data_IF_269097683564
#
_entry.id   IF_269097683564
#
_cell.length_a   1.000
_cell.length_b   1.000
_cell.length_c   1.000
_cell.angle_alpha   90.00
_cell.angle_beta   90.00
_cell.angle_gamma   90.00
#
_symmetry.space_group_name_H-M   'P 1'
#
loop_
_entity.id
_entity.type
_entity.pdbx_description
1 polymer ?
#
# COMPACT_ATOMS: atom_id res chain seq x y z
N UNK A 1 -8.68 -12.67 -26.52
CA UNK A 1 -10.05 -12.55 -26.59
C UNK A 1 -10.39 -10.70 -26.21
N UNK A 2 -11.56 -9.85 -25.88
CA UNK A 2 -11.27 -8.71 -25.02
C UNK A 2 -11.28 -8.59 -23.40
N UNK A 3 -10.21 -8.23 -23.37
CA UNK A 3 -9.91 -8.28 -21.93
C UNK A 3 -11.00 -7.71 -21.13
N UNK A 4 -11.56 -7.80 -19.87
CA UNK A 4 -12.72 -7.11 -19.28
C UNK A 4 -11.83 -6.90 -17.87
N UNK A 5 -11.73 -6.18 -16.74
CA UNK A 5 -11.84 -5.63 -15.69
C UNK A 5 -12.50 -5.21 -14.92
N UNK A 6 -13.02 -5.32 -13.92
CA UNK A 6 -13.98 -4.93 -13.33
C UNK A 6 -13.21 -3.80 -12.35
N UNK A 7 -13.72 -2.46 -12.66
CA UNK A 7 -12.73 -1.45 -12.34
C UNK A 7 -13.53 -0.32 -10.74
N UNK A 8 -13.05 -0.49 -9.86
CA UNK A 8 -13.53 -0.26 -8.18
C UNK A 8 -13.84 1.29 -8.76
N UNK A 9 -13.03 1.93 -9.32
CA UNK A 9 -13.65 3.57 -9.36
C UNK A 9 -15.21 4.07 -10.06
N UNK A 10 -15.13 3.45 -11.02
CA UNK A 10 -16.14 3.36 -11.87
C UNK A 10 -17.43 2.17 -11.35
N UNK A 11 -17.06 1.30 -10.70
CA UNK A 11 -17.61 0.11 -10.28
C UNK A 11 -18.55 -0.56 -11.03
N UNK A 12 -17.88 -1.09 -12.75
CA UNK A 12 -18.82 -2.05 -13.66
C UNK A 12 -17.33 -2.53 -14.22
N UNK A 13 -17.46 -3.23 -15.35
CA UNK A 13 -16.96 -4.26 -15.82
C UNK A 13 -16.30 -3.39 -17.26
N UNK A 14 -15.04 -3.08 -17.26
CA UNK A 14 -14.99 -2.22 -18.17
C UNK A 14 -13.62 -3.21 -19.66
N UNK A 15 -14.10 -2.81 -20.48
CA UNK A 15 -12.84 -3.02 -21.50
C UNK A 15 -11.52 -2.75 -21.03
N UNK A 16 -10.37 -3.62 -21.33
CA UNK A 16 -8.80 -3.18 -20.29
C UNK A 16 -8.12 -2.24 -21.65
N UNK A 17 -7.76 -1.06 -21.50
CA UNK A 17 -7.13 -0.74 -22.47
C UNK A 17 -5.51 -0.19 -21.78
N UNK A 18 -4.84 -0.33 -22.58
CA UNK A 18 -3.10 -0.17 -21.64
C UNK A 18 -2.89 1.81 -22.04
N UNK A 19 -2.15 2.01 -21.37
CA UNK A 19 -1.93 3.07 -21.41
C UNK A 19 -1.10 3.64 -22.69
N UNK A 20 -0.18 1.83 -23.10
CA UNK A 20 0.97 1.93 -23.94
C UNK A 20 1.10 0.67 -24.88
N UNK A 21 1.12 0.74 -26.11
CA UNK A 21 -0.22 -0.14 -27.20
C UNK A 21 0.98 -1.48 -26.85
N UNK A 22 0.81 -2.39 -26.79
CA UNK A 22 1.07 -3.75 -26.18
C UNK A 22 1.99 -4.03 -24.20
N UNK A 23 1.67 -3.34 -23.90
CA UNK A 23 2.84 -2.81 -22.21
C UNK A 23 1.59 -2.03 -21.43
N UNK A 24 1.77 -3.06 -20.34
CA UNK A 24 1.49 -2.48 -18.99
C UNK A 24 2.32 -2.85 -17.69
N UNK A 25 2.35 -1.67 -17.14
CA UNK A 25 2.27 -1.27 -15.92
C UNK A 25 1.47 -2.26 -14.87
N UNK A 26 1.69 -3.00 -14.05
CA UNK A 26 1.18 -3.92 -12.72
C UNK A 26 1.85 -3.87 -11.19
N UNK A 27 0.90 -2.54 -10.67
CA UNK A 27 1.86 -2.71 -9.25
C UNK A 27 0.59 -3.14 -8.60
N UNK A 28 1.47 -4.04 -7.83
CA UNK A 28 0.63 -4.98 -6.65
C UNK A 28 0.91 -4.41 -4.96
N UNK A 29 0.40 -4.27 -4.33
CA UNK A 29 0.36 -4.04 -2.73
C UNK A 29 0.97 -5.22 -2.43
N UNK A 30 2.47 -5.71 -2.10
CA UNK A 30 2.99 -6.69 -0.98
C UNK A 30 3.04 -6.31 0.29
N UNK A 31 3.51 -7.23 0.87
CA UNK A 31 3.68 -7.83 2.84
C UNK A 31 4.11 -6.90 3.57
N UNK A 32 4.02 -6.53 4.57
CA UNK A 32 4.42 -5.79 5.82
C UNK A 32 5.03 -7.04 6.22
N UNK A 33 6.78 -7.01 6.37
CA UNK A 33 7.48 -8.57 6.53
C UNK A 33 7.94 -8.63 8.14
N UNK A 34 6.39 -8.34 8.77
CA UNK A 34 6.95 -8.41 10.21
C UNK A 34 6.38 -9.90 10.99
N UNK A 35 6.10 -10.53 10.46
CA UNK A 35 5.19 -12.21 10.24
C UNK A 35 5.42 -12.73 9.29
N UNK A 36 5.10 -14.12 9.33
CA UNK A 36 4.50 -14.64 8.30
C UNK A 36 3.63 -14.79 7.52
N UNK A 37 3.08 -14.49 5.81
CA UNK A 37 2.24 -14.48 5.30
C UNK A 37 1.11 -15.58 5.56
N UNK A 38 -0.03 -14.44 5.71
CA UNK A 38 -1.36 -15.69 6.42
C UNK A 38 -2.06 -16.10 5.08
N UNK A 39 -2.86 -16.96 4.99
CA UNK A 39 -3.40 -17.28 3.66
C UNK A 39 -4.43 -16.37 3.11
N UNK A 40 -4.96 -15.32 3.89
CA UNK A 40 -5.62 -14.55 3.85
C UNK A 40 -4.76 -13.57 3.02
N UNK A 41 -3.46 -13.21 2.90
CA UNK A 41 -2.58 -12.69 1.79
C UNK A 41 -1.95 -13.48 0.78
N UNK A 42 -1.57 -14.66 0.91
CA UNK A 42 -1.66 -15.55 0.16
C UNK A 42 -2.41 -15.56 -1.47
N UNK A 43 -3.74 -15.46 -1.04
CA UNK A 43 -4.78 -15.82 -1.47
C UNK A 43 -4.79 -14.65 -2.80
N UNK A 44 -4.72 -13.34 -2.46
CA UNK A 44 -4.46 -12.00 -3.06
C UNK A 44 -3.18 -12.16 -4.37
N UNK A 45 -2.23 -12.37 -3.78
CA UNK A 45 -1.15 -12.88 -4.93
C UNK A 45 -1.22 -13.66 -5.65
N UNK A 46 -2.13 -14.77 -5.34
CA UNK A 46 -2.40 -15.89 -6.28
C UNK A 46 -3.62 -15.26 -7.21
N UNK A 47 -4.36 -14.41 -6.65
CA UNK A 47 -5.48 -13.49 -7.66
C UNK A 47 -4.65 -12.41 -8.68
N UNK A 48 -3.31 -11.94 -8.41
CA UNK A 48 -2.56 -10.76 -9.02
C UNK A 48 -1.64 -11.43 -9.91
N UNK A 49 -1.11 -13.05 -9.65
CA UNK A 49 0.07 -14.24 -10.14
C UNK A 49 -1.21 -14.16 -11.71
N UNK A 50 -2.41 -14.85 -11.24
CA UNK A 50 -3.34 -15.05 -12.75
C UNK A 50 -3.90 -13.91 -13.06
N UNK A 51 -4.23 -12.27 -12.89
CA UNK A 51 -4.13 -11.07 -13.60
C UNK A 51 -2.81 -11.37 -14.41
N UNK A 52 -1.54 -11.42 -13.82
CA UNK A 52 -0.49 -11.23 -15.01
C UNK A 52 -0.51 -11.95 -15.83
N UNK A 53 -0.23 -13.39 -15.31
CA UNK A 53 -0.33 -14.63 -16.48
C UNK A 53 -1.69 -13.96 -17.77
N UNK A 54 -2.79 -13.94 -17.35
CA UNK A 54 -4.11 -13.43 -18.20
C UNK A 54 -3.51 -12.51 -19.30
N UNK A 55 -3.06 -11.45 -18.50
CA UNK A 55 -2.19 -9.70 -19.64
C UNK A 55 -0.99 -10.38 -20.30
N UNK A 56 -0.37 -11.35 -20.41
CA UNK A 56 0.97 -12.04 -20.85
C UNK A 56 -0.08 -13.25 -22.02
N UNK A 57 -1.04 -13.49 -21.54
CA UNK A 57 -1.58 -14.56 -22.19
C UNK A 57 -2.32 -14.34 -23.58
N UNK A 58 -2.94 -12.41 -22.89
CA UNK A 58 -3.27 -11.84 -23.98
C UNK A 58 -2.06 -10.99 -24.80
N UNK A 59 -0.91 -11.36 -25.31
CA UNK A 59 0.19 -10.42 -25.83
C UNK A 59 0.37 -9.28 -25.45
N UNK A 60 0.45 -8.85 -24.01
CA UNK A 60 0.58 -7.73 -23.55
C UNK A 60 2.20 -7.95 -23.02
N UNK A 61 2.86 -7.22 -22.73
CA UNK A 61 4.54 -7.20 -21.89
C UNK A 61 4.14 -6.78 -20.27
N UNK A 62 4.35 -7.45 -19.69
CA UNK A 62 3.59 -6.93 -18.33
C UNK A 62 4.91 -6.26 -17.70
N UNK A 63 5.04 -5.18 -17.06
CA UNK A 63 5.95 -4.87 -16.06
C UNK A 63 5.33 -4.81 -14.60
N UNK A 64 5.72 -5.93 -14.26
CA UNK A 64 5.16 -6.16 -12.36
C UNK A 64 5.97 -5.36 -11.38
N UNK A 65 5.50 -4.92 -10.65
CA UNK A 65 6.17 -3.82 -9.39
C UNK A 65 5.39 -4.11 -8.18
N UNK A 66 6.14 -4.50 -7.12
CA UNK A 66 5.57 -5.30 -5.58
C UNK A 66 6.60 -4.41 -4.69
N UNK A 67 5.69 -4.00 -4.11
CA UNK A 67 6.70 -3.21 -2.68
C UNK A 67 6.89 -4.71 -1.61
N UNK A 68 7.61 -4.18 -0.81
CA UNK A 68 7.80 -4.92 0.18
C UNK A 68 8.05 -3.74 1.89
N UNK A 69 7.20 -3.93 2.81
CA UNK A 69 6.61 -2.81 3.99
C UNK A 69 7.65 -3.18 4.68
N UNK A 70 9.32 -2.82 4.57
CA UNK A 70 10.04 -3.04 5.54
C UNK A 70 10.46 -2.15 6.89
N UNK A 71 9.77 -1.14 6.71
CA UNK A 71 9.88 -0.22 8.05
C UNK A 71 8.74 0.64 8.13
N UNK A 72 7.97 1.29 9.05
CA UNK A 72 6.44 1.80 9.14
C UNK A 72 5.49 0.44 9.10
N UNK A 73 4.07 1.26 8.72
CA UNK A 73 3.24 0.39 8.81
C UNK A 73 2.46 0.34 10.35
N UNK A 74 1.79 1.83 11.22
CA UNK A 74 0.94 1.71 12.31
C UNK A 74 0.05 1.02 12.51
N UNK A 75 -0.26 0.18 13.73
CA UNK A 75 -1.16 -0.93 14.00
C UNK A 75 -2.57 -0.74 13.48
N UNK A 76 -2.79 0.50 13.75
CA UNK A 76 -4.40 0.89 13.39
C UNK A 76 -5.01 2.37 12.49
N UNK A 77 -5.56 2.19 11.76
CA UNK A 77 -6.21 2.87 10.44
C UNK A 77 -6.52 4.35 11.22
N UNK A 78 -6.14 4.58 13.00
CA UNK A 78 -6.34 5.99 13.56
C UNK A 78 -5.07 6.54 13.78
N UNK A 79 -4.03 5.90 13.03
CA UNK A 79 -2.24 6.61 13.46
C UNK A 79 -2.38 6.00 14.97
N UNK A 80 -2.79 5.42 15.48
CA UNK A 80 -2.45 5.21 17.23
C UNK A 80 -2.15 3.57 17.26
N UNK A 81 -0.96 3.64 18.15
CA UNK A 81 -0.37 2.09 17.87
C UNK A 81 1.29 2.13 17.34
N UNK A 82 1.76 1.07 18.14
CA UNK A 82 3.06 0.87 18.02
C UNK A 82 3.19 0.48 16.41
N UNK A 83 4.64 0.64 16.16
CA UNK A 83 5.02 0.37 14.86
C UNK A 83 5.07 -1.08 14.53
N UNK A 84 4.58 -2.08 13.25
CA UNK A 84 4.07 -3.39 14.01
C UNK A 84 5.55 -4.29 13.64
N UNK A 85 6.25 -3.33 12.57
CA UNK A 85 8.37 -4.19 12.74
C UNK A 85 8.93 -4.03 13.96
N UNK A 86 8.45 -2.38 14.60
CA UNK A 86 8.93 -2.45 15.60
C UNK A 86 8.33 -3.05 17.02
N UNK A 87 7.48 -3.38 17.22
CA UNK A 87 6.87 -4.46 18.03
C UNK A 87 7.73 -6.30 18.20
N UNK A 88 7.01 -6.37 16.69
CA UNK A 88 7.91 -7.33 16.45
C UNK A 88 9.73 -7.79 16.67
N UNK A 89 10.41 -6.64 16.57
CA UNK A 89 11.82 -6.36 16.93
C UNK A 89 12.41 -6.80 18.13
N UNK A 90 11.06 -5.90 19.02
CA UNK A 90 11.21 -6.30 20.73
C UNK A 90 10.88 -7.51 21.37
N UNK A 91 9.98 -8.28 20.59
CA UNK A 91 9.41 -9.74 20.66
C UNK A 91 10.71 -10.78 20.28
N UNK A 92 11.05 -10.57 19.41
CA UNK A 92 12.17 -11.46 19.22
C UNK A 92 13.86 -10.92 19.00
N UNK A 93 14.05 -10.20 19.62
CA UNK A 93 15.18 -9.50 19.44
C UNK A 93 16.25 -9.73 18.93
N UNK A 94 15.81 -9.19 17.48
CA UNK A 94 16.37 -8.84 16.29
C UNK A 94 16.03 -7.38 16.09
N UNK A 95 17.02 -7.23 15.29
CA UNK A 95 17.29 -5.78 14.59
C UNK A 95 15.72 -5.61 13.85
N UNK A 96 15.33 -4.56 13.17
CA UNK A 96 14.20 -4.21 12.46
C UNK A 96 14.27 -5.03 10.94
N UNK A 97 15.76 -4.66 9.93
CA UNK A 97 16.37 -5.14 9.44
C UNK A 97 16.72 -6.31 9.14
N UNK A 98 17.47 -7.32 10.13
CA UNK A 98 17.27 -9.02 9.95
C UNK A 98 15.77 -9.42 10.04
N UNK A 99 14.66 -8.98 10.95
CA UNK A 99 13.47 -9.46 11.14
C UNK A 99 12.86 -9.35 9.28
N UNK A 100 13.15 -8.00 8.82
CA UNK A 100 12.75 -7.32 7.29
C UNK A 100 13.20 -8.59 6.75
N UNK A 101 14.43 -8.95 5.91
CA UNK A 101 15.03 -9.83 5.65
C UNK A 101 14.71 -11.08 5.71
N UNK A 102 14.14 -11.32 6.91
CA UNK A 102 13.69 -12.88 7.02
C UNK A 102 12.65 -13.30 6.69
N UNK A 103 11.63 -12.37 6.97
CA UNK A 103 10.66 -12.89 6.96
C UNK A 103 10.00 -12.23 5.24
N UNK A 104 10.89 -11.41 4.37
CA UNK A 104 10.63 -10.84 3.20
C UNK A 104 11.14 -12.18 2.13
N UNK A 105 12.26 -13.15 2.89
CA UNK A 105 12.40 -14.85 2.26
C UNK A 105 11.87 -15.17 2.77
N UNK A 106 11.39 -15.80 3.53
CA UNK A 106 10.22 -16.59 4.08
C UNK A 106 9.09 -16.38 2.62
N UNK A 107 8.19 -14.96 2.61
CA UNK A 107 7.15 -14.67 1.62
C UNK A 107 7.50 -14.84 0.18
N UNK A 108 9.03 -14.69 -0.30
CA UNK A 108 9.09 -15.18 -1.27
C UNK A 108 9.31 -16.49 -1.27
N UNK A 109 9.84 -17.22 -0.44
CA UNK A 109 9.64 -19.01 -0.46
C UNK A 109 8.03 -19.42 -0.65
N UNK A 110 7.16 -18.55 -0.31
CA UNK A 110 5.83 -19.02 -0.22
C UNK A 110 4.87 -18.92 -1.33
N UNK A 111 5.48 -17.71 -1.68
CA UNK A 111 5.07 -17.19 -3.47
C UNK A 111 6.15 -18.47 -4.83
N UNK A 112 7.26 -18.67 -4.42
CA UNK A 112 7.82 -20.09 -5.15
C UNK A 112 6.88 -21.24 -5.22
N UNK A 113 6.55 -21.65 -4.14
CA UNK A 113 5.82 -22.78 -3.22
C UNK A 113 4.46 -23.34 -4.05
N UNK A 114 3.63 -21.63 -3.71
CA UNK A 114 2.39 -21.52 -4.51
C UNK A 114 2.71 -21.07 -6.13
N UNK A 115 3.67 -21.37 -6.77
CA UNK A 115 4.37 -21.25 -8.36
C UNK A 115 3.81 -20.14 -8.82
N UNK A 116 3.74 -18.66 -8.08
CA UNK A 116 3.48 -17.34 -8.50
C UNK A 116 4.72 -16.92 -9.05
N UNK A 117 4.69 -15.88 -10.00
CA UNK A 117 5.84 -15.55 -11.01
C UNK A 117 6.40 -14.75 -9.71
N UNK A 118 7.54 -14.50 -10.06
CA UNK A 118 8.38 -13.18 -8.83
C UNK A 118 7.93 -12.07 -9.90
N UNK A 119 7.63 -10.62 -9.37
CA UNK A 119 7.66 -9.38 -9.60
C UNK A 119 8.82 -9.05 -10.34
N UNK A 120 8.52 -8.19 -11.55
CA UNK A 120 9.87 -7.59 -12.26
C UNK A 120 10.86 -6.74 -11.53
N UNK A 121 10.04 -5.82 -10.25
CA UNK A 121 10.78 -5.37 -9.73
C UNK A 121 10.26 -5.72 -7.84
N UNK A 122 10.93 -5.56 -6.82
CA UNK A 122 11.05 -5.48 -5.97
C UNK A 122 11.10 -4.19 -5.39
N UNK A 123 10.61 -3.26 -4.56
CA UNK A 123 10.71 -2.08 -3.85
C UNK A 123 10.61 -1.96 -2.68
N UNK A 124 11.63 -1.96 -1.85
CA UNK A 124 11.74 -2.01 -0.47
C UNK A 124 11.42 -0.45 -0.08
N UNK A 125 10.74 -0.32 1.24
CA UNK A 125 10.32 0.88 1.70
C UNK A 125 11.53 1.47 2.21
N UNK A 126 12.52 1.20 2.62
CA UNK A 126 13.29 1.65 3.35
C UNK A 126 14.54 2.15 1.94
N UNK A 127 14.62 1.54 0.67
CA UNK A 127 15.35 2.03 -0.31
C UNK A 127 15.05 3.24 -0.82
N UNK A 128 13.54 4.13 -0.73
CA UNK A 128 13.18 4.77 -1.36
C UNK A 128 12.51 6.11 -0.70
N UNK A 129 13.37 5.94 0.77
CA UNK A 129 13.00 7.16 1.63
C UNK A 129 13.39 8.40 1.05
N UNK A 130 14.11 8.61 0.45
CA UNK A 130 14.46 10.02 -0.65
C UNK A 130 13.66 10.52 -1.56
N UNK A 131 12.80 9.24 -2.27
CA UNK A 131 11.78 10.07 -3.12
C UNK A 131 10.28 9.87 -2.50
N UNK A 132 10.05 9.61 -1.35
CA UNK A 132 8.98 9.70 -0.09
C UNK A 132 8.97 11.13 0.30
N UNK A 133 10.26 11.32 0.55
CA UNK A 133 10.79 12.64 1.51
C UNK A 133 10.57 13.76 0.42
N UNK A 134 10.21 13.38 -1.36
CA UNK A 134 10.68 14.49 -2.00
C UNK A 134 9.20 14.32 -2.43
N UNK A 135 8.30 13.51 -2.42
CA UNK A 135 6.96 13.34 -2.89
C UNK A 135 6.42 14.32 -1.04
N UNK A 136 6.35 14.30 -0.21
CA UNK A 136 6.21 14.92 0.90
C UNK A 136 6.09 16.54 0.72
N UNK A 137 7.21 16.76 0.19
CA UNK A 137 7.79 18.39 -0.22
C UNK A 137 7.11 18.85 -1.37
N UNK A 138 6.45 17.77 -2.36
CA UNK A 138 6.05 18.41 -3.24
C UNK A 138 4.13 18.45 -2.94
N UNK A 139 3.80 17.35 -1.92
CA UNK A 139 2.87 17.87 -0.97
C UNK A 139 2.53 19.29 -0.31
N UNK A 140 3.55 19.35 0.14
CA UNK A 140 3.80 20.28 1.63
C UNK A 140 3.78 22.15 0.48
N UNK A 141 4.45 22.00 -0.38
CA UNK A 141 4.91 23.33 -1.69
C UNK A 141 3.30 23.34 -2.22
N UNK A 142 2.58 22.23 -2.70
CA UNK A 142 1.13 22.54 -3.12
C UNK A 142 0.31 23.25 -2.12
N UNK A 143 0.34 23.10 -0.88
CA UNK A 143 -0.59 23.51 0.28
C UNK A 143 -1.09 22.26 1.51
N UNK A 144 -1.38 21.03 1.20
CA UNK A 144 -2.20 20.18 1.00
C UNK A 144 -1.58 19.67 2.68
N UNK A 145 -0.43 19.97 3.36
CA UNK A 145 0.00 19.47 4.29
C UNK A 145 0.11 20.68 5.81
N UNK A 146 -0.31 19.60 7.03
CA UNK A 146 -0.22 21.07 8.18
C UNK A 146 1.53 19.72 8.87
N UNK A 147 1.70 20.65 10.03
CA UNK A 147 2.77 19.97 11.04
C UNK A 147 1.95 19.94 12.52
N UNK A 148 2.12 18.66 13.01
CA UNK A 148 1.94 18.56 14.43
C UNK A 148 2.94 18.23 15.04
N UNK A 149 2.61 17.67 16.32
CA UNK A 149 3.61 17.33 17.08
C UNK A 149 4.51 16.28 16.87
N UNK A 150 3.64 15.61 16.52
CA UNK A 150 4.31 14.61 15.91
C UNK A 150 5.01 13.92 14.59
N UNK A 151 4.17 14.84 13.74
CA UNK A 151 4.71 14.78 12.13
C UNK A 151 4.13 15.75 10.69
N UNK A 152 3.94 15.14 9.61
CA UNK A 152 3.59 16.01 8.77
C UNK A 152 2.17 15.00 8.68
N UNK A 153 0.98 16.11 8.48
CA UNK A 153 -0.17 15.35 7.94
C UNK A 153 -0.57 15.56 6.95
N UNK A 154 -1.59 15.23 6.02
CA UNK A 154 -2.00 15.07 4.74
C UNK A 154 -3.67 15.70 5.30
N UNK A 155 -3.91 17.26 4.61
CA UNK A 155 -5.00 17.64 4.97
C UNK A 155 -6.44 17.19 3.94
N UNK A 156 -6.78 16.04 4.53
CA UNK A 156 -8.07 15.67 3.99
C UNK A 156 -9.16 16.82 3.38
N UNK A 157 -9.85 17.61 4.02
CA UNK A 157 -10.08 19.21 3.68
C UNK A 157 -9.99 19.73 2.60
N UNK A 158 -8.53 19.56 2.17
CA UNK A 158 -8.20 20.30 1.10
C UNK A 158 -8.52 19.07 -0.27
N UNK A 159 -8.93 18.30 -0.47
CA UNK A 159 -8.93 17.77 -1.83
C UNK A 159 -10.55 17.38 -1.78
N UNK A 160 -11.24 17.99 -2.76
CA UNK A 160 -12.59 18.25 -2.66
C UNK A 160 -13.28 16.48 -3.02
N UNK A 161 -12.56 15.59 -3.82
CA UNK A 161 -13.59 14.64 -3.86
C UNK A 161 -12.69 13.46 -3.18
N UNK A 162 -12.06 13.68 -1.82
CA UNK A 162 -11.77 12.85 -0.94
C UNK A 162 -12.82 11.73 -0.51
N UNK A 163 -12.37 10.99 -0.71
CA UNK A 163 -12.94 9.66 -0.10
C UNK A 163 -13.92 8.71 -0.85
N UNK A 164 -14.12 9.11 -2.23
CA UNK A 164 -14.68 8.38 -3.27
C UNK A 164 -14.75 7.71 -3.96
N UNK A 165 -13.11 7.33 -3.79
CA UNK A 165 -12.96 6.07 -4.89
C UNK A 165 -13.47 4.56 -3.61
N UNK A 166 -13.19 4.68 -2.68
CA UNK A 166 -13.73 3.81 -1.38
C UNK A 166 -15.28 4.30 -0.95
N UNK A 167 -16.01 5.08 -1.44
CA UNK A 167 -17.50 5.91 -0.70
C UNK A 167 -17.45 5.65 0.38
N UNK A 168 -16.49 6.80 0.85
CA UNK A 168 -16.49 6.74 2.54
C UNK A 168 -17.38 7.82 2.92
N UNK A 169 -18.28 7.35 3.75
CA UNK A 169 -19.43 8.47 4.26
C UNK A 169 -18.66 9.28 5.27
N UNK A 170 -17.83 10.54 4.96
CA UNK A 170 -17.52 10.97 5.68
C UNK A 170 -18.48 11.84 6.76
N UNK A 171 -19.30 12.18 6.55
CA UNK A 171 -20.03 12.65 7.41
C UNK A 171 -20.60 11.75 8.65
N UNK A 172 -20.73 10.80 8.45
CA UNK A 172 -21.09 9.27 9.17
C UNK A 172 -19.35 8.92 10.60
N UNK A 173 -18.28 9.36 9.20
CA UNK A 173 -17.24 9.12 10.61
C UNK A 173 -16.92 10.27 11.49
N UNK A 174 -17.18 11.27 10.92
CA UNK A 174 -17.29 12.55 11.96
C UNK A 174 -18.66 12.58 13.30
N UNK A 175 -19.32 11.77 12.76
CA UNK A 175 -20.89 11.41 13.91
C UNK A 175 -20.32 10.48 14.39
N UNK A 176 -19.86 9.55 14.13
CA UNK A 176 -18.84 8.45 14.58
C UNK A 176 -17.79 8.19 15.64
N UNK A 177 -16.99 9.76 15.28
CA UNK A 177 -15.83 9.94 16.27
C UNK A 177 -15.96 10.03 17.74
N UNK A 178 -16.37 8.93 18.47
CA UNK A 178 -15.93 9.09 19.69
C UNK A 178 -14.38 8.42 20.62
N UNK A 179 -13.60 9.06 19.20
CA UNK A 179 -12.15 8.68 19.75
C UNK A 179 -11.21 9.86 19.44
N UNK A 180 -10.76 10.12 19.83
CA UNK A 180 -9.70 11.62 20.24
C UNK A 180 -9.15 11.61 19.21
N UNK A 181 -9.50 12.63 18.23
CA UNK A 181 -8.41 12.60 16.67
C UNK A 181 -7.21 12.66 16.96
N UNK A 182 -6.66 13.13 18.20
CA UNK A 182 -5.65 13.57 18.44
C UNK A 182 -5.06 14.96 18.12
N UNK A 183 -3.76 15.17 17.30
CA UNK A 183 -2.87 16.56 16.79
C UNK A 183 -3.69 16.73 15.22
N UNK A 184 -4.76 16.12 14.87
CA UNK A 184 -5.30 16.09 13.48
C UNK A 184 -6.15 16.71 13.78
N UNK A 185 -6.38 17.89 12.34
CA UNK A 185 -7.14 19.09 12.30
C UNK A 185 -8.66 17.96 12.07
N UNK A 186 -8.65 17.38 10.95
CA UNK A 186 -10.07 16.37 10.28
C UNK A 186 -9.63 14.65 10.47
N UNK A 187 -10.88 14.05 11.12
CA UNK A 187 -10.89 12.89 11.80
C UNK A 187 -10.32 11.75 10.51
N UNK A 188 -10.29 11.96 8.98
CA UNK A 188 -9.76 11.57 7.76
C UNK A 188 -8.65 11.55 7.58
N UNK A 189 -7.59 13.00 8.29
CA UNK A 189 -6.12 13.20 7.34
C UNK A 189 -5.51 11.87 8.37
N UNK A 190 -4.25 11.93 7.87
CA UNK A 190 -3.15 10.67 7.86
C UNK A 190 -1.70 10.85 7.81
N UNK A 191 -1.18 10.59 9.05
CA UNK A 191 0.59 10.98 8.91
C UNK A 191 0.67 10.61 7.45
N UNK A 192 1.58 11.62 6.52
CA UNK A 192 2.73 11.31 5.81
C UNK A 192 4.04 10.95 6.08
N UNK A 193 4.84 11.25 7.26
CA UNK A 193 6.16 11.38 8.17
C UNK A 193 5.77 11.66 9.04
N UNK A 194 6.56 10.27 9.78
CA UNK A 194 6.34 10.65 11.58
C UNK A 194 8.18 10.45 11.89
#
# INVERSE_FOLDING_TARGET
MKLKLYDTYTRRLREFEPLHTNYVGLYACGLTVYDYAHIGNLRTYIFEDVLRRVLEFNAYTVQHVMNITDVGHLVSDADTGEDKMELSSRRLGKSSWELADFYTQAFRDDLQDLNILEPDIWCKATEHIREQIELVECIEKKGFTYKTTDGIYFDTSKLPDYGSFARLDIDGLKAGSRIDIGGKQNPTDFALWK
#
